data_IF_016484659955
#
_entry.id   IF_016484659955
#
_cell.length_a   1.000
_cell.length_b   1.000
_cell.length_c   1.000
_cell.angle_alpha   90.00
_cell.angle_beta   90.00
_cell.angle_gamma   90.00
#
_symmetry.space_group_name_H-M   'P 1'
#
loop_
_entity.id
_entity.type
_entity.pdbx_description
1 polymer ?
#
# COMPACT_ATOMS: atom_id res chain seq x y z
N UNK A 1 -26.64 28.69 9.32
CA UNK A 1 -27.43 29.07 9.87
C UNK A 1 -27.26 29.40 11.27
N UNK A 2 -26.27 28.73 12.03
CA UNK A 2 -26.00 29.29 13.69
C UNK A 2 -26.20 30.95 13.69
N UNK A 3 -25.80 31.95 12.47
CA UNK A 3 -25.49 32.81 13.05
C UNK A 3 -27.43 33.68 13.02
N UNK A 4 -28.41 33.32 12.49
CA UNK A 4 -29.19 33.80 12.82
C UNK A 4 -30.35 33.81 13.99
N UNK A 5 -30.78 34.91 14.25
CA UNK A 5 -31.28 35.04 15.39
C UNK A 5 -32.96 34.54 15.15
N UNK A 6 -33.26 33.67 16.38
CA UNK A 6 -34.35 32.54 16.11
C UNK A 6 -35.68 33.26 15.79
N UNK A 7 -36.52 32.58 14.52
CA UNK A 7 -37.79 33.51 14.12
C UNK A 7 -36.97 34.20 12.81
N UNK A 8 -35.55 34.42 12.83
CA UNK A 8 -35.48 35.71 11.88
C UNK A 8 -35.44 35.26 10.61
N UNK A 9 -35.56 35.36 9.36
CA UNK A 9 -35.39 35.05 7.61
C UNK A 9 -34.33 35.15 7.26
N UNK A 10 -33.72 34.14 6.23
CA UNK A 10 -32.41 34.99 5.56
C UNK A 10 -33.26 36.04 4.54
N UNK A 11 -32.05 36.31 4.11
CA UNK A 11 -31.69 37.25 2.40
C UNK A 11 -32.21 36.00 1.61
N UNK A 12 -33.53 36.35 0.75
CA UNK A 12 -33.19 35.57 -0.37
C UNK A 12 -32.07 35.02 -1.27
N UNK A 13 -32.06 33.66 -1.13
CA UNK A 13 -30.64 33.29 -2.04
C UNK A 13 -31.01 31.89 -2.99
N UNK A 14 -29.99 32.05 -4.10
CA UNK A 14 -30.27 31.69 -5.44
C UNK A 14 -29.70 30.06 -5.03
N UNK A 15 -30.95 28.85 -5.23
CA UNK A 15 -30.24 27.49 -5.11
C UNK A 15 -30.60 26.66 -6.29
N UNK A 16 -30.37 25.47 -6.54
CA UNK A 16 -29.64 24.88 -7.92
C UNK A 16 -31.42 25.27 -8.83
N UNK A 17 -32.55 24.83 -7.39
CA UNK A 17 -34.30 24.95 -8.31
C UNK A 17 -34.68 26.21 -8.10
N UNK A 18 -34.16 27.52 -8.21
CA UNK A 18 -34.61 29.01 -7.90
C UNK A 18 -34.34 29.80 -6.56
N UNK A 19 -35.48 30.62 -6.42
CA UNK A 19 -34.45 31.19 -5.41
C UNK A 19 -35.30 30.29 -3.94
N UNK A 20 -34.69 30.58 -2.52
CA UNK A 20 -35.43 30.40 -1.31
C UNK A 20 -35.15 31.38 -0.69
N UNK A 21 -36.01 31.77 0.67
CA UNK A 21 -36.03 32.04 1.59
C UNK A 21 -36.17 30.93 2.83
N UNK A 22 -35.30 30.86 3.37
CA UNK A 22 -35.62 30.25 4.94
C UNK A 22 -35.26 30.55 6.51
N UNK A 23 -36.63 30.44 6.74
CA UNK A 23 -36.79 31.22 8.47
C UNK A 23 -36.20 30.34 9.50
N UNK A 24 -35.29 30.72 10.23
CA UNK A 24 -34.47 30.07 11.67
C UNK A 24 -36.12 29.74 12.27
N UNK A 25 -36.07 28.06 12.86
CA UNK A 25 -37.01 27.62 13.45
C UNK A 25 -36.52 27.58 14.82
N UNK A 26 -36.58 26.34 15.74
CA UNK A 26 -35.85 26.16 16.87
C UNK A 26 -34.48 25.52 16.95
N UNK A 27 -34.06 26.55 17.89
CA UNK A 27 -32.38 26.24 17.79
C UNK A 27 -32.27 24.73 18.76
N UNK A 28 -31.98 23.63 18.80
CA UNK A 28 -31.69 22.49 19.52
C UNK A 28 -30.12 22.59 19.65
N UNK A 29 -29.67 22.62 21.18
CA UNK A 29 -28.90 22.29 21.95
C UNK A 29 -27.98 20.97 21.72
N UNK A 30 -27.19 20.29 20.51
CA UNK A 30 -26.75 19.38 20.66
C UNK A 30 -25.30 19.32 21.48
N UNK A 31 -25.56 18.36 22.24
CA UNK A 31 -24.14 18.23 22.95
C UNK A 31 -22.74 18.38 21.86
N UNK A 32 -21.94 18.93 21.26
CA UNK A 32 -20.85 18.71 20.57
C UNK A 32 -19.84 17.25 21.16
N UNK A 33 -19.24 16.90 20.75
CA UNK A 33 -18.61 15.77 20.90
C UNK A 33 -17.04 16.80 21.29
N UNK A 34 -15.96 16.79 22.47
CA UNK A 34 -14.94 16.91 22.23
C UNK A 34 -14.28 16.56 20.80
N UNK A 35 -13.61 17.08 20.10
CA UNK A 35 -12.70 17.38 18.88
C UNK A 35 -12.00 15.99 18.47
N UNK A 36 -11.11 15.59 19.66
CA UNK A 36 -10.73 14.16 19.57
C UNK A 36 -11.54 12.99 19.17
N UNK A 37 -12.78 12.93 20.07
CA UNK A 37 -13.41 11.69 19.61
C UNK A 37 -14.16 11.63 18.80
N UNK A 38 -14.50 13.11 17.54
CA UNK A 38 -14.83 12.85 15.93
C UNK A 38 -14.39 13.29 15.11
N UNK A 39 -12.50 13.45 15.66
CA UNK A 39 -11.57 14.08 14.52
C UNK A 39 -11.54 12.75 13.42
N UNK A 40 -11.56 11.43 13.79
CA UNK A 40 -11.50 10.66 12.65
C UNK A 40 -13.02 10.44 11.91
N UNK A 41 -13.77 10.77 12.52
CA UNK A 41 -15.28 11.06 11.65
C UNK A 41 -15.77 12.03 10.68
N UNK A 42 -15.29 12.93 11.23
CA UNK A 42 -14.51 14.44 10.49
C UNK A 42 -13.74 14.35 9.36
N UNK A 43 -12.69 13.40 9.62
CA UNK A 43 -12.00 13.15 8.34
C UNK A 43 -12.60 12.33 7.01
N UNK A 44 -13.06 11.06 7.60
CA UNK A 44 -13.94 10.21 6.80
C UNK A 44 -14.75 10.74 6.17
N UNK A 45 -15.52 11.68 6.27
CA UNK A 45 -16.45 12.39 5.76
C UNK A 45 -15.91 13.84 5.31
N UNK A 46 -14.70 14.36 5.24
CA UNK A 46 -13.95 15.21 4.25
C UNK A 46 -13.23 14.65 3.30
N UNK A 47 -12.68 13.10 3.96
CA UNK A 47 -12.12 12.10 2.69
C UNK A 47 -13.42 11.68 1.26
N UNK A 48 -14.43 11.42 1.60
CA UNK A 48 -15.30 11.31 1.06
C UNK A 48 -16.17 12.29 0.46
N UNK A 49 -16.64 13.69 0.82
CA UNK A 49 -17.33 14.55 0.25
C UNK A 49 -16.28 15.43 -0.60
N UNK A 50 -14.87 15.86 -0.18
CA UNK A 50 -13.56 16.77 -0.87
C UNK A 50 -12.53 15.65 -0.96
N UNK A 51 -12.57 14.53 -1.70
CA UNK A 51 -11.63 13.92 -2.45
C UNK A 51 -10.89 14.64 -3.57
N UNK A 52 -11.66 15.35 -4.23
CA UNK A 52 -10.56 15.95 -5.12
C UNK A 52 -10.35 17.46 -4.68
N UNK A 53 -10.84 18.19 -3.84
CA UNK A 53 -10.23 19.18 -3.40
C UNK A 53 -8.39 18.66 -2.17
N UNK A 54 -8.90 17.29 -1.56
CA UNK A 54 -7.57 16.98 -1.03
C UNK A 54 -6.82 16.28 -2.44
N UNK A 55 -6.93 15.54 -3.44
CA UNK A 55 -5.90 14.84 -4.51
C UNK A 55 -5.31 16.46 -5.00
N UNK A 56 -6.00 17.67 -5.16
CA UNK A 56 -5.93 18.95 -5.77
C UNK A 56 -4.26 19.37 -4.93
N UNK A 57 -4.51 19.51 -3.53
CA UNK A 57 -3.53 19.76 -2.33
C UNK A 57 -2.40 19.02 -2.56
N UNK A 58 -2.67 18.03 -2.65
CA UNK A 58 -1.79 17.11 -2.67
C UNK A 58 -1.02 17.33 -3.53
N UNK A 59 -1.27 17.55 -5.26
CA UNK A 59 -0.84 17.44 -6.43
C UNK A 59 -0.21 18.88 -6.35
N UNK A 60 -0.91 20.01 -5.49
CA UNK A 60 -0.02 21.32 -5.53
C UNK A 60 1.69 21.11 -4.68
N UNK A 61 1.45 20.25 -3.79
CA UNK A 61 2.54 20.26 -2.81
C UNK A 61 3.66 19.23 -3.45
N UNK A 62 2.90 18.55 -4.27
CA UNK A 62 4.18 17.47 -4.88
C UNK A 62 4.78 18.34 -6.24
N UNK A 63 4.06 19.06 -6.50
CA UNK A 63 4.96 20.40 -7.55
C UNK A 63 5.83 21.05 -7.04
N UNK A 64 5.50 21.84 -5.80
CA UNK A 64 6.69 22.05 -4.91
C UNK A 64 7.46 21.69 -4.35
N UNK A 65 7.56 19.96 -4.30
CA UNK A 65 8.65 19.37 -3.63
C UNK A 65 9.06 18.55 -4.67
N UNK A 66 8.76 18.77 -5.85
CA UNK A 66 9.26 18.31 -7.28
C UNK A 66 10.65 19.34 -7.75
N UNK A 67 10.69 20.20 -7.15
CA UNK A 67 11.99 21.31 -7.69
C UNK A 67 12.62 21.39 -6.32
N UNK A 68 12.19 20.93 -4.82
CA UNK A 68 12.93 20.67 -4.27
C UNK A 68 13.99 19.61 -4.07
N UNK A 69 13.30 18.42 -4.28
CA UNK A 69 14.05 17.07 -4.50
C UNK A 69 14.88 16.71 -5.73
N UNK A 70 15.06 17.76 -6.38
CA UNK A 70 15.50 17.98 -8.06
C UNK A 70 15.04 16.31 -9.15
N UNK A 71 13.60 16.31 -8.85
CA UNK A 71 12.75 14.93 -9.48
C UNK A 71 13.21 15.30 -11.02
N UNK A 72 13.50 14.71 -11.34
CA UNK A 72 14.09 14.58 -12.96
C UNK A 72 13.41 13.09 -13.83
N UNK A 73 12.17 13.58 -14.33
CA UNK A 73 11.61 12.06 -14.81
C UNK A 73 12.46 12.36 -16.28
N UNK A 74 12.78 11.05 -16.79
CA UNK A 74 13.08 10.64 -18.34
C UNK A 74 12.32 9.92 -19.07
N UNK A 75 11.49 11.27 -19.78
CA UNK A 75 10.61 11.06 -20.44
C UNK A 75 10.58 10.04 -21.79
N UNK A 76 12.17 10.58 -22.47
CA UNK A 76 13.14 9.39 -23.36
C UNK A 76 12.72 8.03 -22.88
N UNK A 77 12.83 7.65 -21.42
CA UNK A 77 13.38 6.07 -21.18
C UNK A 77 11.77 5.96 -21.00
N UNK A 78 10.79 6.67 -20.74
CA UNK A 78 9.70 6.62 -20.32
C UNK A 78 8.89 5.87 -21.89
N UNK A 79 9.36 7.14 -22.74
CA UNK A 79 8.37 6.49 -23.74
C UNK A 79 8.86 5.10 -24.69
N UNK A 80 10.28 5.31 -24.63
CA UNK A 80 10.97 3.89 -24.72
C UNK A 80 10.40 2.59 -24.29
N UNK A 81 10.46 2.39 -22.52
CA UNK A 81 9.40 1.41 -21.94
C UNK A 81 8.17 1.08 -22.20
N UNK A 82 7.26 2.32 -22.87
CA UNK A 82 6.08 2.13 -23.63
C UNK A 82 6.01 1.58 -24.93
N UNK A 83 7.03 2.26 -25.61
CA UNK A 83 6.80 1.73 -27.13
C UNK A 83 7.39 -0.17 -26.91
N UNK A 84 8.16 -0.42 -26.21
CA UNK A 84 9.07 -1.53 -25.85
C UNK A 84 7.35 -2.65 -25.29
N UNK A 85 6.95 -1.85 -24.55
CA UNK A 85 5.79 -2.83 -23.75
C UNK A 85 4.95 -3.04 -24.48
N UNK A 86 3.75 -1.76 -25.43
CA UNK A 86 2.96 -2.16 -26.59
C UNK A 86 3.35 -2.73 -27.66
N UNK A 87 4.81 -2.83 -28.36
CA UNK A 87 5.00 -3.40 -29.19
C UNK A 87 5.17 -1.62 -30.64
N UNK A 88 4.19 -1.01 -30.01
CA UNK A 88 3.97 0.01 -30.76
C UNK A 88 4.51 1.92 -30.80
N UNK A 89 4.90 2.03 -31.70
CA UNK A 89 4.63 4.08 -31.14
C UNK A 89 3.15 4.37 -30.90
N UNK A 90 2.39 3.71 -31.86
CA UNK A 90 1.16 4.24 -31.41
C UNK A 90 0.34 3.40 -30.51
N UNK A 91 0.33 4.04 -29.43
CA UNK A 91 -0.80 3.30 -28.02
C UNK A 91 -1.34 4.49 -28.16
N UNK A 92 -2.52 3.97 -27.17
CA UNK A 92 -3.10 4.95 -26.39
C UNK A 92 -3.56 4.62 -24.70
N UNK A 93 -3.89 4.88 -24.11
CA UNK A 93 -4.23 4.65 -22.26
C UNK A 93 -4.39 2.94 -22.50
N UNK A 94 -5.28 2.57 -22.92
CA UNK A 94 -5.55 1.85 -22.80
C UNK A 94 -5.16 0.24 -23.96
N UNK A 95 -3.58 0.77 -24.22
CA UNK A 95 -2.95 -0.21 -24.91
C UNK A 95 -2.55 -1.22 -24.01
N UNK A 96 -2.81 -2.61 -24.46
CA UNK A 96 -2.22 -3.37 -23.49
C UNK A 96 -0.93 -3.68 -23.37
N UNK A 97 -0.17 -3.82 -21.69
CA UNK A 97 1.16 -3.91 -21.80
C UNK A 97 1.55 -5.34 -21.48
N UNK A 98 2.91 -5.85 -22.64
CA UNK A 98 3.47 -6.77 -22.56
C UNK A 98 4.50 -6.87 -21.54
N UNK A 99 5.20 -7.40 -20.23
CA UNK A 99 5.89 -7.68 -19.92
C UNK A 99 6.95 -8.43 -20.67
N UNK A 100 6.75 -9.44 -20.88
CA UNK A 100 7.59 -10.27 -21.66
C UNK A 100 8.29 -9.96 -22.82
N UNK A 101 8.15 -8.85 -23.36
CA UNK A 101 8.49 -7.83 -24.70
C UNK A 101 10.32 -7.63 -24.00
N UNK A 102 10.37 -7.31 -22.63
CA UNK A 102 11.25 -6.57 -22.11
C UNK A 102 12.34 -7.89 -21.83
N UNK A 103 13.59 -7.00 -21.99
CA UNK A 103 15.08 -7.55 -21.57
C UNK A 103 15.52 -7.21 -20.41
N UNK A 104 15.91 -8.12 -19.73
CA UNK A 104 17.44 -7.85 -18.43
C UNK A 104 17.79 -6.32 -17.94
N UNK A 105 18.01 -5.72 -19.34
CA UNK A 105 18.71 -4.71 -19.77
C UNK A 105 17.64 -3.24 -19.48
N UNK A 106 16.94 -4.13 -20.26
CA UNK A 106 14.97 -3.06 -19.81
C UNK A 106 14.95 -2.59 -18.36
N UNK A 107 15.01 -3.52 -17.61
CA UNK A 107 14.80 -3.56 -16.51
C UNK A 107 15.65 -2.67 -15.31
N UNK A 108 16.56 -2.11 -15.95
CA UNK A 108 17.37 -1.80 -15.54
C UNK A 108 17.38 -0.29 -15.98
N UNK A 109 16.49 -0.02 -17.08
CA UNK A 109 16.64 1.77 -17.08
C UNK A 109 15.79 2.42 -15.97
N UNK A 110 16.39 3.40 -15.73
CA UNK A 110 16.16 4.89 -15.17
C UNK A 110 14.77 5.53 -15.48
N UNK A 111 13.64 5.01 -15.07
CA UNK A 111 12.43 6.19 -15.37
C UNK A 111 12.60 7.55 -14.88
N UNK A 112 12.80 7.97 -13.88
CA UNK A 112 13.01 8.73 -12.72
C UNK A 112 14.67 8.55 -12.22
N UNK A 113 14.67 10.19 -11.80
CA UNK A 113 15.58 10.45 -10.77
C UNK A 113 15.82 11.25 -9.64
N UNK A 114 15.87 11.05 -8.40
CA UNK A 114 15.81 12.23 -7.16
C UNK A 114 16.73 12.37 -6.18
N UNK A 115 16.67 13.08 -4.69
CA UNK A 115 17.71 13.32 -3.85
C UNK A 115 17.25 12.23 -3.03
N UNK A 116 18.44 11.38 -3.26
CA UNK A 116 18.21 9.90 -2.54
C UNK A 116 17.58 9.05 -3.58
N UNK A 117 17.44 8.58 -4.49
CA UNK A 117 17.16 7.34 -5.15
C UNK A 117 16.66 7.62 -6.60
N UNK A 118 16.63 6.51 -7.42
CA UNK A 118 16.41 6.19 -8.49
C UNK A 118 15.31 5.27 -8.79
N UNK A 119 14.42 5.96 -9.85
CA UNK A 119 13.01 4.69 -9.81
C UNK A 119 13.13 4.25 -11.20
N UNK A 120 13.83 2.64 -11.60
CA UNK A 120 13.73 1.56 -12.63
C UNK A 120 12.86 1.38 -13.11
N UNK A 121 12.95 0.73 -14.08
CA UNK A 121 11.57 0.26 -14.66
C UNK A 121 11.13 -1.05 -13.97
N UNK A 122 12.01 -1.73 -13.45
CA UNK A 122 11.60 -3.30 -12.74
C UNK A 122 10.62 -2.86 -11.47
N UNK A 123 10.36 -1.43 -10.66
CA UNK A 123 10.07 -1.24 -9.80
C UNK A 123 8.61 -1.22 -10.21
N UNK A 124 8.09 -0.95 -11.21
CA UNK A 124 6.79 -1.36 -12.09
C UNK A 124 6.09 -2.51 -11.77
N UNK A 125 7.24 -3.43 -11.91
CA UNK A 125 6.95 -5.04 -11.99
C UNK A 125 7.38 -5.84 -11.55
N UNK A 126 6.98 -5.59 -9.54
CA UNK A 126 7.15 -6.12 -8.65
C UNK A 126 6.98 -8.23 -8.77
N UNK A 127 5.77 -7.92 -9.05
CA UNK A 127 5.13 -9.65 -9.26
C UNK A 127 4.58 -9.47 -11.05
N UNK A 128 4.51 -10.89 -11.36
CA UNK A 128 3.76 -10.84 -12.81
C UNK A 128 2.24 -10.55 -12.20
N UNK A 129 1.42 -10.79 -11.39
CA UNK A 129 0.25 -10.65 -10.84
C UNK A 129 -0.18 -9.21 -10.66
N UNK A 130 0.90 -8.79 -10.54
CA UNK A 130 0.82 -6.86 -9.90
C UNK A 130 1.43 -5.85 -11.22
N UNK A 131 1.89 -6.57 -12.48
CA UNK A 131 2.37 -5.94 -13.36
C UNK A 131 1.07 -4.85 -13.94
N UNK A 132 1.85 -3.74 -14.28
CA UNK A 132 0.37 -3.46 -15.62
C UNK A 132 -0.21 -3.77 -16.28
N UNK A 133 -1.39 -3.85 -16.51
CA UNK A 133 -2.52 -4.49 -17.37
C UNK A 133 -2.32 -3.20 -18.99
N UNK A 134 -2.38 -2.22 -18.97
CA UNK A 134 -2.62 -0.90 -19.29
C UNK A 134 -1.24 -0.04 -19.78
N UNK A 135 -1.20 0.94 -20.58
CA UNK A 135 -0.51 2.31 -20.05
C UNK A 135 -1.11 3.07 -19.05
N UNK A 136 -2.33 3.64 -19.24
CA UNK A 136 -3.14 3.97 -18.00
C UNK A 136 -2.09 3.20 -16.60
N UNK A 137 -2.48 2.08 -16.30
CA UNK A 137 -2.19 1.58 -14.91
C UNK A 137 -0.19 1.72 -15.10
N UNK A 138 0.43 1.49 -16.24
CA UNK A 138 1.73 1.80 -16.32
C UNK A 138 2.01 3.17 -15.50
N UNK A 139 1.59 4.29 -16.14
CA UNK A 139 1.93 5.82 -16.13
C UNK A 139 1.39 6.15 -14.43
N UNK A 140 0.10 5.59 -13.95
CA UNK A 140 -0.21 5.58 -12.36
C UNK A 140 0.10 5.21 -11.34
N UNK A 141 0.82 3.98 -11.95
CA UNK A 141 2.04 3.70 -10.67
C UNK A 141 3.23 4.06 -11.15
N UNK A 142 4.04 4.53 -12.00
CA UNK A 142 5.04 5.24 -12.29
C UNK A 142 5.31 6.68 -11.46
N UNK A 143 3.70 7.27 -12.04
CA UNK A 143 3.05 8.66 -10.68
C UNK A 143 3.21 8.13 -9.60
N UNK A 144 2.65 7.22 -8.58
CA UNK A 144 2.18 6.72 -7.32
C UNK A 144 3.53 7.07 -6.70
N UNK A 145 4.93 5.80 -7.40
CA UNK A 145 5.76 5.53 -7.28
C UNK A 145 6.69 7.02 -6.89
N UNK A 146 6.90 7.51 -7.84
CA UNK A 146 7.45 9.28 -7.68
C UNK A 146 6.94 10.14 -6.07
N UNK A 147 5.47 10.07 -6.19
CA UNK A 147 4.65 10.30 -5.39
C UNK A 147 5.00 10.36 -3.69
N UNK A 148 5.29 8.85 -3.69
CA UNK A 148 6.06 7.75 -2.60
C UNK A 148 7.07 8.12 -1.72
N UNK A 149 8.14 8.49 -3.22
CA UNK A 149 9.63 8.96 -2.80
C UNK A 149 9.60 10.36 -2.43
N UNK A 150 8.83 10.77 -3.03
CA UNK A 150 8.83 12.43 -2.75
C UNK A 150 8.91 12.44 -1.64
N UNK A 151 7.40 12.02 -0.80
CA UNK A 151 6.89 12.22 0.45
C UNK A 151 7.69 11.77 1.51
N UNK A 152 7.99 10.30 1.11
CA UNK A 152 9.38 9.69 2.10
C UNK A 152 10.00 10.66 2.58
N UNK A 153 10.49 11.09 0.80
CA UNK A 153 11.73 12.64 1.72
C UNK A 153 11.35 13.42 2.26
N UNK A 154 10.16 14.11 1.69
CA UNK A 154 9.85 15.46 2.83
C UNK A 154 9.78 14.64 4.49
N UNK A 155 8.84 13.62 4.52
CA UNK A 155 8.88 12.86 5.52
C UNK A 155 10.10 13.16 6.40
N UNK A 156 11.30 12.37 5.70
CA UNK A 156 12.49 12.41 6.29
C UNK A 156 12.98 13.83 6.85
N UNK A 157 12.51 14.82 5.72
CA UNK A 157 13.59 16.24 6.12
C UNK A 157 12.89 16.68 8.06
N UNK A 158 11.00 16.32 7.72
CA UNK A 158 10.23 16.66 8.74
C UNK A 158 10.82 15.81 10.22
N UNK A 159 11.64 14.56 10.22
CA UNK A 159 12.09 14.32 10.92
C UNK A 159 10.71 13.04 11.71
N UNK A 160 10.36 12.73 10.88
CA UNK A 160 9.21 11.62 11.48
C UNK A 160 9.88 10.72 11.94
N UNK A 161 10.77 10.00 11.74
CA UNK A 161 11.17 8.92 11.94
C UNK A 161 11.77 9.28 13.65
N UNK A 162 11.92 10.38 14.11
CA UNK A 162 11.88 10.15 15.97
C UNK A 162 10.53 10.22 16.37
N UNK A 163 9.43 10.14 15.59
CA UNK A 163 8.41 9.78 15.68
C UNK A 163 8.22 8.34 16.34
N UNK A 164 8.13 8.03 17.84
CA UNK A 164 7.69 6.44 18.24
C UNK A 164 6.99 5.41 17.34
N UNK A 165 5.76 6.01 17.48
CA UNK A 165 4.84 5.32 16.44
C UNK A 165 5.27 4.65 15.14
N UNK A 166 5.90 5.58 14.29
CA UNK A 166 6.34 5.81 13.46
C UNK A 166 7.95 4.74 13.08
N UNK A 167 8.32 5.25 14.22
CA UNK A 167 9.80 4.50 14.66
C UNK A 167 9.85 2.88 14.46
N UNK A 168 8.79 2.31 15.31
CA UNK A 168 7.99 0.50 15.86
C UNK A 168 7.43 0.30 14.79
N UNK A 169 7.00 1.39 13.73
CA UNK A 169 6.11 0.47 12.44
C UNK A 169 7.54 0.43 11.20
N UNK A 170 8.22 1.43 11.38
CA UNK A 170 9.71 0.65 10.53
C UNK A 170 10.37 -0.38 10.74
N UNK A 171 10.46 -0.35 12.22
CA UNK A 171 11.41 -1.57 12.26
C UNK A 171 10.64 -2.07 12.62
N UNK A 172 9.56 -2.88 12.62
CA UNK A 172 8.68 -4.21 12.27
C UNK A 172 9.10 -4.32 10.67
N UNK A 173 8.39 -2.99 9.92
CA UNK A 173 8.62 -3.42 8.25
C UNK A 173 10.04 -3.83 8.19
N UNK A 174 11.00 -3.04 8.29
CA UNK A 174 12.53 -4.04 8.38
C UNK A 174 12.67 -5.16 9.04
N UNK A 175 12.28 -5.90 9.87
CA UNK A 175 12.57 -6.46 10.50
C UNK A 175 11.73 -8.06 9.65
N UNK A 176 10.23 -7.78 8.71
CA UNK A 176 9.50 -8.43 8.26
C UNK A 176 10.28 -8.65 6.21
N UNK A 177 10.82 -7.46 6.16
CA UNK A 177 11.46 -7.98 4.82
C UNK A 177 12.99 -8.50 5.28
N UNK A 178 13.99 -7.95 6.36
CA UNK A 178 14.77 -9.12 6.64
C UNK A 178 14.39 -10.79 6.85
N UNK A 179 13.63 -10.69 7.37
CA UNK A 179 12.63 -12.03 7.34
C UNK A 179 12.36 -12.71 6.31
N UNK A 180 11.35 -12.06 5.42
CA UNK A 180 11.07 -12.56 4.08
C UNK A 180 12.40 -13.20 3.34
N UNK A 181 13.74 -11.97 3.28
CA UNK A 181 14.59 -12.21 2.16
C UNK A 181 15.83 -13.35 2.79
N UNK A 182 15.98 -13.66 4.31
CA UNK A 182 15.87 -14.65 4.80
C UNK A 182 15.44 -15.87 3.90
N UNK A 183 14.54 -16.10 4.29
CA UNK A 183 13.34 -17.55 3.72
C UNK A 183 13.33 -17.28 2.23
N UNK A 184 13.43 -16.31 1.62
CA UNK A 184 13.92 -16.21 -0.22
C UNK A 184 15.32 -16.48 -0.52
N UNK A 185 16.18 -16.59 0.52
CA UNK A 185 18.02 -16.96 -0.05
C UNK A 185 18.19 -18.35 0.74
N UNK A 186 17.32 -18.73 1.69
CA UNK A 186 17.87 -19.82 2.70
C UNK A 186 17.28 -20.90 2.23
N UNK A 187 15.93 -20.73 1.94
CA UNK A 187 14.72 -21.87 1.37
C UNK A 187 14.35 -21.49 0.06
N UNK A 188 13.84 -20.49 -0.54
CA UNK A 188 13.14 -20.66 -2.15
C UNK A 188 14.43 -20.58 -3.18
N UNK A 189 15.12 -19.87 -3.07
CA UNK A 189 16.75 -19.88 -3.79
C UNK A 189 16.96 -21.41 -3.79
N UNK A 190 17.39 -21.72 -3.39
CA UNK A 190 18.04 -23.24 -2.93
C UNK A 190 17.20 -24.18 -3.68
N UNK A 191 15.87 -24.21 -2.88
CA UNK A 191 14.66 -25.53 -3.93
C UNK A 191 14.52 -24.89 -4.66
N UNK A 192 14.56 -23.62 -6.37
CA UNK A 192 14.75 -23.27 -7.14
C UNK A 192 16.13 -24.12 -7.92
N UNK A 193 17.01 -23.78 -7.89
CA UNK A 193 17.66 -24.63 -7.77
C UNK A 193 18.08 -26.18 -8.00
N UNK A 194 17.42 -26.32 -7.12
CA UNK A 194 17.69 -28.06 -6.75
C UNK A 194 16.25 -28.23 -7.66
N UNK A 195 15.51 -27.71 -7.81
CA UNK A 195 14.25 -28.10 -8.45
C UNK A 195 14.58 -27.80 -10.07
N UNK A 196 15.56 -26.73 -10.91
CA UNK A 196 16.16 -27.20 -11.73
C UNK A 196 16.59 -27.62 -12.79
N UNK A 197 17.40 -28.46 -11.54
CA UNK A 197 18.33 -29.54 -12.29
C UNK A 197 17.32 -30.86 -12.62
N UNK A 198 16.08 -30.84 -12.08
CA UNK A 198 15.08 -32.17 -12.14
C UNK A 198 14.65 -31.68 -13.34
N UNK A 199 15.11 -32.57 -14.66
CA UNK A 199 14.17 -32.61 -15.26
C UNK A 199 13.36 -34.20 -15.54
N UNK A 200 12.16 -33.80 -16.64
CA UNK A 200 11.34 -35.53 -16.98
C UNK A 200 10.38 -35.88 -15.48
N UNK A 201 9.85 -34.89 -14.70
CA UNK A 201 8.66 -34.97 -13.43
C UNK A 201 7.62 -33.98 -14.42
N UNK A 202 6.36 -34.96 -14.07
CA UNK A 202 5.03 -34.10 -14.60
C UNK A 202 5.10 -33.06 -13.53
N UNK A 203 3.94 -32.21 -13.79
CA UNK A 203 3.88 -30.85 -12.99
C UNK A 203 3.50 -30.90 -12.05
N UNK A 204 2.77 -31.91 -11.15
CA UNK A 204 2.12 -32.83 -9.63
C UNK A 204 3.39 -33.10 -8.92
N UNK A 205 4.02 -33.91 -9.39
CA UNK A 205 5.22 -34.16 -8.68
C UNK A 205 6.36 -33.20 -8.33
N UNK A 206 6.61 -32.30 -9.39
CA UNK A 206 6.80 -31.61 -9.41
C UNK A 206 6.87 -30.65 -8.23
N UNK A 207 5.33 -30.14 -7.96
CA UNK A 207 4.90 -29.28 -7.46
C UNK A 207 5.24 -29.96 -5.70
N UNK A 208 4.86 -31.56 -5.62
CA UNK A 208 5.12 -32.21 -4.55
C UNK A 208 6.48 -32.04 -3.82
N UNK A 209 7.44 -32.29 -4.83
CA UNK A 209 8.95 -32.27 -4.47
C UNK A 209 9.68 -31.01 -4.27
N UNK A 210 9.06 -29.83 -4.52
CA UNK A 210 9.23 -28.38 -4.09
C UNK A 210 8.76 -28.51 -2.67
N UNK A 211 7.79 -28.45 -2.59
CA UNK A 211 6.91 -28.31 -1.28
C UNK A 211 7.96 -29.18 -0.04
N UNK A 212 8.38 -30.83 -0.61
CA UNK A 212 8.83 -31.11 0.67
C UNK A 212 10.40 -30.71 0.65
N UNK A 213 11.21 -30.19 -0.32
CA UNK A 213 12.26 -29.71 0.48
C UNK A 213 12.26 -28.06 0.49
N UNK A 214 11.14 -27.33 0.58
CA UNK A 214 10.93 -26.30 1.36
C UNK A 214 10.99 -26.46 2.26
N UNK A 215 10.00 -27.37 2.97
CA UNK A 215 9.75 -28.36 4.18
C UNK A 215 11.35 -28.11 5.11
N UNK A 216 11.72 -29.11 4.30
CA UNK A 216 13.13 -29.35 4.79
C UNK A 216 14.08 -28.19 5.29
N UNK A 217 14.31 -27.34 3.89
CA UNK A 217 15.12 -26.76 4.72
C UNK A 217 14.51 -26.01 4.95
N UNK A 218 13.46 -25.34 5.33
CA UNK A 218 12.89 -24.69 6.18
C UNK A 218 13.29 -25.03 7.85
N UNK A 219 13.08 -26.57 7.83
CA UNK A 219 13.55 -27.22 9.07
C UNK A 219 14.78 -26.84 9.67
N UNK A 220 15.75 -27.26 8.95
CA UNK A 220 17.15 -26.95 9.44
C UNK A 220 17.45 -25.72 9.72
N UNK A 221 16.88 -24.37 8.38
CA UNK A 221 17.21 -22.96 9.17
C UNK A 221 16.24 -22.74 10.83
N UNK A 222 15.18 -23.25 10.98
CA UNK A 222 14.61 -23.12 12.31
C UNK A 222 15.39 -23.59 12.99
N UNK A 223 16.31 -24.67 12.85
CA UNK A 223 17.19 -25.64 13.71
C UNK A 223 18.85 -25.08 13.75
N UNK A 224 18.90 -24.07 12.86
CA UNK A 224 20.61 -23.80 13.20
C UNK A 224 20.24 -22.42 13.18
N UNK A 225 19.25 -21.35 13.44
CA UNK A 225 18.41 -20.26 14.04
C UNK A 225 18.44 -20.65 15.66
N UNK A 226 17.74 -21.67 16.14
CA UNK A 226 17.82 -22.11 17.34
C UNK A 226 18.89 -22.32 18.19
N UNK A 227 19.80 -22.98 17.19
CA UNK A 227 21.21 -23.54 17.86
C UNK A 227 22.27 -22.14 17.91
N UNK A 228 22.04 -21.61 17.14
CA UNK A 228 23.08 -20.23 16.73
C UNK A 228 22.44 -18.93 17.74
N UNK A 229 21.61 -18.97 18.08
CA UNK A 229 20.87 -17.51 18.19
C UNK A 229 20.49 -18.14 20.18
N UNK A 230 20.24 -19.61 20.37
CA UNK A 230 19.91 -19.93 22.09
C UNK A 230 18.46 -19.55 22.12
N UNK A 231 18.21 -19.88 20.96
CA UNK A 231 16.39 -19.57 21.38
C UNK A 231 15.87 -20.51 22.04
N UNK A 232 15.80 -20.51 23.34
CA UNK A 232 15.02 -21.01 24.61
C UNK A 232 13.79 -21.20 24.43
N UNK A 233 12.64 -21.92 24.26
CA UNK A 233 11.64 -22.05 24.09
C UNK A 233 10.88 -21.30 25.63
N UNK A 234 10.29 -20.27 25.46
CA UNK A 234 9.45 -19.72 26.52
C UNK A 234 8.11 -20.23 26.71
N UNK A 235 8.68 -21.73 27.43
CA UNK A 235 6.90 -22.63 27.69
C UNK A 235 5.99 -21.66 28.66
N UNK A 236 6.32 -20.55 29.23
CA UNK A 236 5.66 -19.75 30.24
C UNK A 236 4.63 -19.05 29.62
N UNK A 237 4.75 -18.92 28.29
CA UNK A 237 3.41 -17.99 27.56
C UNK A 237 2.75 -18.71 26.41
N UNK A 238 2.88 -19.53 26.54
CA UNK A 238 2.48 -20.81 25.37
C UNK A 238 0.87 -20.70 25.65
N UNK A 239 0.75 -20.95 27.04
CA UNK A 239 -0.56 -21.52 27.39
C UNK A 239 -1.72 -19.92 27.77
N UNK A 240 -1.01 -19.40 28.23
CA UNK A 240 -1.72 -17.78 28.09
C UNK A 240 -1.97 -17.25 26.14
N UNK A 241 -1.50 -17.35 25.69
CA UNK A 241 -1.25 -17.49 24.27
C UNK A 241 -2.25 -17.55 23.65
N UNK A 242 -2.70 -19.43 23.89
CA UNK A 242 -3.58 -20.09 23.37
C UNK A 242 -5.06 -20.02 23.82
N UNK A 243 -4.96 -19.59 25.13
CA UNK A 243 -5.76 -19.19 25.36
C UNK A 243 -6.63 -17.87 24.83
N UNK A 244 -5.88 -16.95 24.50
CA UNK A 244 -5.62 -15.63 24.55
C UNK A 244 -6.19 -15.61 23.14
N UNK A 245 -5.76 -17.18 21.99
CA UNK A 245 -6.42 -17.00 20.76
C UNK A 245 -7.45 -17.90 20.42
N UNK A 246 -7.92 -18.50 21.53
CA UNK A 246 -8.83 -19.51 21.64
C UNK A 246 -9.86 -18.52 21.85
N UNK A 247 -10.08 -17.22 22.75
CA UNK A 247 -10.80 -16.13 22.91
C UNK A 247 -11.09 -15.07 21.74
N UNK A 248 -9.91 -14.72 21.29
CA UNK A 248 -10.27 -13.91 20.17
C UNK A 248 -11.41 -15.16 19.12
N UNK A 249 -10.84 -16.20 18.67
CA UNK A 249 -11.40 -17.30 18.04
C UNK A 249 -13.27 -16.79 18.48
N UNK A 250 -13.41 -16.99 19.57
CA UNK A 250 -15.01 -17.35 19.65
C UNK A 250 -15.54 -15.65 19.88
N UNK A 251 -14.63 -14.89 20.33
CA UNK A 251 -15.48 -13.23 19.67
C UNK A 251 -15.17 -13.27 18.31
N UNK A 252 -14.67 -13.56 17.30
CA UNK A 252 -14.82 -13.54 16.15
C UNK A 252 -16.19 -14.04 15.41
N UNK A 253 -16.16 -15.53 15.97
CA UNK A 253 -17.24 -15.98 15.18
C UNK A 253 -19.07 -15.87 16.22
N UNK A 254 -18.95 -14.99 17.58
CA UNK A 254 -19.52 -14.56 17.79
C UNK A 254 -20.28 -13.07 16.84
N UNK A 255 -18.81 -12.40 16.44
CA UNK A 255 -19.03 -10.90 16.20
C UNK A 255 -19.82 -11.49 14.31
N UNK A 256 -19.56 -12.19 13.45
CA UNK A 256 -19.86 -12.96 12.19
C UNK A 256 -21.53 -13.52 12.90
N UNK A 257 -21.81 -14.17 13.56
CA UNK A 257 -23.27 -14.85 13.86
C UNK A 257 -24.27 -13.72 14.14
N UNK A 258 -23.80 -12.62 14.85
CA UNK A 258 -24.75 -11.45 14.90
C UNK A 258 -24.41 -10.45 13.50
N UNK A 259 -23.58 -10.49 13.15
CA UNK A 259 -23.55 -9.97 11.55
C UNK A 259 -24.63 -10.77 10.56
N UNK A 260 -24.72 -11.97 11.14
CA UNK A 260 -25.32 -12.84 10.30
C UNK A 260 -27.34 -12.93 10.21
N UNK A 261 -27.35 -12.71 11.42
CA UNK A 261 -28.89 -12.32 12.04
C UNK A 261 -29.09 -10.84 12.04
N UNK A 262 -27.89 -9.68 11.94
CA UNK A 262 -28.56 -8.44 11.51
C UNK A 262 -28.69 -8.15 9.98
N UNK A 263 -28.35 -9.34 9.29
CA UNK A 263 -28.99 -9.09 7.49
C UNK A 263 -29.93 -9.20 7.64
N UNK A 264 -31.25 -8.29 6.38
CA UNK A 264 -32.28 -8.21 6.60
C UNK A 264 -32.73 -9.24 5.18
#
# INVERSE_FOLDING_TARGET
MDTLKTGAYYTPFKGDNGYYSMKKGETRLLQVPPLDQIKNRIWQTLYHTRRHLIQQEIDNRLASFSSRFNLVRKEDSIEKAKIKLTGTKEYNANSPVNSDSLSEADFDEVLATMDGGQIKLIELFPDAKKAPYDISEFDNKLKNLIEQIVLAAHAKELDYQSIPEINEQLNNIRNELLRTLLYKHEVKEKVSAAMDLITGMSPKEKQQKQRSMERELREKLEQELKNNFGFKFVNGSFSTALAEARRQKEIQIKEKEEKEKAKP
#
